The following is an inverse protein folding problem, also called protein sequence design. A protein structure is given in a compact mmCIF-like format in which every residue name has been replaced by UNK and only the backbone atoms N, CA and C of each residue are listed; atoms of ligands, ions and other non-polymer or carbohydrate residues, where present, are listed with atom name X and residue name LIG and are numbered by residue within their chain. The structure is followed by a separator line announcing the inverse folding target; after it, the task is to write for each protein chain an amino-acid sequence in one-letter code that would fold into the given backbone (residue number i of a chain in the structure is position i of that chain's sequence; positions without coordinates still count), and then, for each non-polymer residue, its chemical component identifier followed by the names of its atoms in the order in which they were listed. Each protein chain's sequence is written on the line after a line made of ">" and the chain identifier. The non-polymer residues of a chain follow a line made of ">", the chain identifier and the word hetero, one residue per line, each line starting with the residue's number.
data_IF_806378022512
#
_entry.id   IF_806378022512
#
_cell.length_a   1.000
_cell.length_b   1.000
_cell.length_c   1.000
_cell.angle_alpha   90.00
_cell.angle_beta   90.00
_cell.angle_gamma   90.00
#
_symmetry.space_group_name_H-M   'P 1'
#
loop_
_entity.id
_entity.type
_entity.pdbx_description
1 polymer ?
#
# COMPACT_ATOMS: atom_id res chain seq x y z
N UNK A 1 -28.42 -21.63 -31.22
CA UNK A 1 -27.25 -21.18 -29.90
C UNK A 1 -27.46 -20.09 -29.53
N UNK A 2 -27.79 -19.89 -28.47
CA UNK A 2 -28.36 -18.40 -27.96
C UNK A 2 -26.95 -18.11 -27.97
N UNK A 3 -26.93 -16.71 -28.48
CA UNK A 3 -26.09 -15.53 -28.27
C UNK A 3 -25.80 -15.35 -26.64
N UNK A 4 -24.23 -15.25 -26.48
CA UNK A 4 -23.87 -14.93 -24.91
C UNK A 4 -22.79 -13.86 -25.36
N UNK A 5 -23.30 -12.10 -24.58
CA UNK A 5 -21.78 -11.09 -24.51
C UNK A 5 -20.70 -11.27 -24.60
N UNK A 6 -19.84 -11.54 -24.69
CA UNK A 6 -18.45 -11.28 -23.81
C UNK A 6 -18.44 -9.97 -22.80
N UNK A 7 -17.67 -10.55 -22.17
CA UNK A 7 -17.43 -9.59 -20.53
C UNK A 7 -16.59 -8.60 -20.64
N UNK A 8 -16.32 -7.69 -19.89
CA UNK A 8 -15.21 -6.91 -20.55
C UNK A 8 -13.66 -7.32 -19.73
N UNK A 9 -12.74 -7.35 -20.80
CA UNK A 9 -11.45 -7.41 -20.16
C UNK A 9 -10.48 -6.11 -20.21
N UNK A 10 -9.22 -6.30 -18.94
CA UNK A 10 -8.87 -5.17 -18.45
C UNK A 10 -7.62 -5.47 -19.44
N UNK A 11 -7.19 -4.23 -19.99
CA UNK A 11 -5.86 -4.37 -20.49
C UNK A 11 -5.41 -4.17 -19.93
N UNK A 12 -3.70 -4.63 -20.14
CA UNK A 12 -2.78 -4.05 -19.79
C UNK A 12 -2.16 -2.93 -18.88
N UNK A 13 -2.46 -2.38 -17.89
CA UNK A 13 -3.23 -1.09 -16.90
C UNK A 13 -1.36 0.14 -17.56
N UNK A 14 -0.36 -0.74 -17.42
CA UNK A 14 0.69 0.11 -18.20
C UNK A 14 1.02 0.05 -19.62
N UNK A 15 0.43 -0.62 -20.44
CA UNK A 15 0.96 -0.47 -21.80
C UNK A 15 -0.51 0.03 -22.69
N UNK A 16 -1.54 0.24 -21.83
CA UNK A 16 -2.79 0.94 -22.64
C UNK A 16 -3.56 2.36 -21.80
N UNK A 17 -2.23 2.29 -20.48
CA UNK A 17 -2.46 3.83 -20.21
C UNK A 17 -1.26 5.13 -21.01
N UNK A 18 -2.11 5.63 -21.77
CA UNK A 18 -1.37 6.66 -22.54
C UNK A 18 -0.74 7.51 -21.84
N UNK A 19 -1.57 8.28 -20.86
CA UNK A 19 -0.99 9.37 -20.08
C UNK A 19 -0.04 8.83 -19.05
N UNK A 20 -0.14 7.84 -18.38
CA UNK A 20 0.93 7.46 -17.50
C UNK A 20 2.58 7.38 -18.59
N UNK A 21 2.22 6.56 -19.57
CA UNK A 21 3.07 6.21 -20.32
C UNK A 21 4.16 7.53 -21.14
N UNK A 22 3.37 8.47 -21.41
CA UNK A 22 3.96 9.88 -22.16
C UNK A 22 4.45 11.06 -20.93
N UNK A 23 3.81 10.91 -19.74
CA UNK A 23 4.44 11.32 -18.50
C UNK A 23 6.05 11.09 -18.00
N UNK A 24 6.03 9.53 -17.81
CA UNK A 24 6.99 9.13 -17.65
C UNK A 24 8.11 9.06 -19.00
N UNK A 25 7.77 8.97 -20.35
CA UNK A 25 8.63 9.52 -20.95
C UNK A 25 9.32 11.08 -21.38
N UNK A 26 8.30 11.90 -20.51
CA UNK A 26 8.68 13.38 -20.28
C UNK A 26 9.26 13.89 -19.08
N UNK A 27 9.23 12.90 -18.13
CA UNK A 27 9.86 13.48 -16.87
C UNK A 27 10.96 12.61 -16.66
N UNK A 28 10.87 11.43 -17.14
CA UNK A 28 12.01 10.42 -16.48
C UNK A 28 13.38 9.93 -17.76
N UNK A 29 14.57 10.62 -17.56
CA UNK A 29 15.34 9.99 -18.40
C UNK A 29 15.57 8.42 -18.61
N UNK A 30 16.19 8.06 -19.61
CA UNK A 30 16.09 6.78 -20.25
C UNK A 30 16.98 5.93 -19.08
N UNK A 31 17.84 6.01 -17.90
CA UNK A 31 18.58 5.55 -17.15
C UNK A 31 17.06 5.40 -15.92
N UNK A 32 16.45 6.44 -15.33
CA UNK A 32 15.45 6.32 -14.25
C UNK A 32 14.53 5.26 -14.96
N UNK A 33 13.92 5.67 -16.21
CA UNK A 33 12.96 4.49 -16.41
C UNK A 33 13.83 3.27 -16.99
N UNK A 34 14.52 3.06 -17.55
CA UNK A 34 15.32 1.63 -17.25
C UNK A 34 15.20 1.00 -16.10
N UNK A 35 15.13 1.62 -14.34
CA UNK A 35 15.27 1.57 -13.19
C UNK A 35 13.74 1.33 -12.96
N UNK A 36 12.71 2.50 -13.21
CA UNK A 36 11.40 1.92 -12.91
C UNK A 36 10.51 0.96 -13.82
N UNK A 37 10.82 0.71 -14.87
CA UNK A 37 9.83 -0.03 -15.92
C UNK A 37 9.61 -1.05 -15.29
N UNK A 38 10.41 -1.69 -14.64
CA UNK A 38 10.77 -3.27 -14.04
C UNK A 38 9.24 -3.96 -13.38
N UNK A 39 9.60 -2.94 -12.33
CA UNK A 39 8.56 -2.56 -10.92
C UNK A 39 7.28 -2.07 -12.06
N UNK A 40 7.06 -1.42 -12.44
CA UNK A 40 5.73 -0.74 -13.17
C UNK A 40 5.10 -1.83 -13.84
N UNK A 41 5.67 -3.05 -14.98
CA UNK A 41 5.84 -3.88 -15.32
C UNK A 41 5.30 -4.97 -14.23
N UNK A 42 5.91 -5.70 -13.20
CA UNK A 42 5.20 -6.49 -12.72
C UNK A 42 4.10 -6.13 -11.52
N UNK A 43 4.01 -5.00 -11.45
CA UNK A 43 2.34 -4.05 -10.79
C UNK A 43 1.55 -3.76 -11.48
N UNK A 44 1.54 -3.66 -13.13
CA UNK A 44 0.69 -3.98 -14.47
C UNK A 44 0.67 -5.47 -14.65
N UNK A 45 1.25 -6.15 -14.31
CA UNK A 45 1.14 -8.02 -14.46
C UNK A 45 0.09 -8.31 -13.58
N UNK A 46 0.46 -7.94 -11.83
CA UNK A 46 -0.38 -8.48 -10.86
C UNK A 46 -2.10 -7.91 -11.09
N UNK A 47 -1.84 -6.48 -11.41
CA UNK A 47 -3.07 -6.59 -11.86
C UNK A 47 -4.35 -6.78 -12.39
N UNK A 48 -3.43 -7.46 -13.70
CA UNK A 48 -4.41 -8.35 -14.12
C UNK A 48 -4.63 -9.74 -13.95
N UNK A 49 -3.93 -10.16 -13.11
CA UNK A 49 -3.79 -11.47 -11.71
C UNK A 49 -4.30 -11.45 -11.28
N UNK A 50 -4.16 -9.98 -10.14
CA UNK A 50 -5.70 -9.85 -9.13
C UNK A 50 -7.30 -9.52 -10.12
N UNK A 51 -7.27 -8.67 -11.29
CA UNK A 51 -8.51 -8.95 -11.94
C UNK A 51 -9.19 -10.20 -12.19
N UNK A 52 -7.85 -11.13 -12.89
CA UNK A 52 -8.66 -12.40 -13.40
C UNK A 52 -9.09 -13.23 -11.91
N UNK A 53 -8.25 -13.26 -11.11
CA UNK A 53 -8.94 -13.84 -9.78
C UNK A 53 -10.09 -13.20 -9.37
N UNK A 54 -10.48 -11.82 -9.65
CA UNK A 54 -11.70 -11.52 -8.71
C UNK A 54 -12.75 -11.60 -9.75
N UNK A 55 -12.80 -11.93 -11.28
CA UNK A 55 -13.74 -12.63 -11.91
C UNK A 55 -14.22 -14.20 -11.72
N UNK A 56 -12.86 -15.12 -11.21
CA UNK A 56 -13.07 -16.02 -11.06
C UNK A 56 -12.97 -17.30 -9.55
N UNK A 57 -13.18 -16.29 -8.55
CA UNK A 57 -12.99 -16.08 -7.48
C UNK A 57 -14.78 -15.91 -6.61
N UNK A 58 -15.13 -16.40 -5.47
CA UNK A 58 -16.03 -15.83 -4.45
C UNK A 58 -15.02 -14.44 -3.58
N UNK A 59 -15.90 -13.98 -3.46
CA UNK A 59 -14.93 -12.10 -2.60
C UNK A 59 -15.12 -12.75 -1.30
N UNK A 60 -13.63 -12.63 -0.56
CA UNK A 60 -13.74 -13.02 0.59
C UNK A 60 -13.69 -11.74 1.63
N UNK A 61 -14.11 -11.22 2.58
CA UNK A 61 -13.68 -10.25 3.37
C UNK A 61 -13.22 -10.60 4.78
N UNK A 62 -11.96 -9.64 5.38
CA UNK A 62 -11.69 -9.70 6.59
C UNK A 62 -12.49 -10.64 7.63
N UNK A 63 -12.07 -11.40 8.45
CA UNK A 63 -12.83 -11.84 9.89
C UNK A 63 -12.51 -11.88 10.49
N UNK A 64 -12.79 -11.16 11.79
CA UNK A 64 -12.64 -10.77 13.21
C UNK A 64 -13.12 -11.76 14.04
N UNK A 65 -11.96 -12.83 14.85
CA UNK A 65 -12.57 -13.85 15.48
C UNK A 65 -12.11 -13.00 16.86
N UNK A 66 -13.10 -12.76 17.61
CA UNK A 66 -12.93 -12.61 19.03
C UNK A 66 -12.66 -13.28 20.53
N UNK A 67 -13.54 -14.22 20.15
CA UNK A 67 -12.80 -15.38 21.01
C UNK A 67 -12.62 -16.62 20.45
N UNK A 68 -11.61 -17.96 20.92
CA UNK A 68 -11.32 -18.99 20.45
C UNK A 68 -12.41 -20.19 20.86
N UNK A 69 -12.44 -21.44 20.81
CA UNK A 69 -13.37 -22.32 20.67
C UNK A 69 -13.29 -22.53 22.45
N UNK A 70 -12.40 -22.02 23.47
CA UNK A 70 -12.07 -22.68 24.99
C UNK A 70 -13.17 -21.05 25.83
N UNK A 71 -13.36 -19.92 25.25
CA UNK A 71 -13.96 -18.83 25.52
C UNK A 71 -12.49 -17.89 25.68
N UNK A 72 -11.32 -17.99 25.16
CA UNK A 72 -10.54 -17.03 25.58
C UNK A 72 -10.43 -15.50 24.34
N UNK A 73 -10.18 -14.92 24.75
CA UNK A 73 -10.33 -13.44 24.46
C UNK A 73 -8.91 -13.67 23.59
N UNK A 74 -9.23 -13.00 21.84
CA UNK A 74 -8.01 -13.27 20.80
C UNK A 74 -7.77 -12.73 19.98
N UNK A 75 -9.35 -11.66 19.82
CA UNK A 75 -9.13 -10.62 18.36
C UNK A 75 -8.16 -11.00 17.49
N UNK A 76 -8.56 -11.80 16.37
CA UNK A 76 -8.01 -12.35 15.45
C UNK A 76 -8.37 -11.82 13.84
N UNK A 77 -7.68 -11.10 13.32
CA UNK A 77 -8.30 -10.96 11.93
C UNK A 77 -7.98 -11.67 11.17
N UNK A 78 -8.39 -12.65 10.57
CA UNK A 78 -8.11 -13.14 9.09
C UNK A 78 -8.22 -12.41 7.59
N UNK A 79 -7.48 -12.45 6.96
CA UNK A 79 -6.93 -11.41 5.54
C UNK A 79 -7.36 -12.13 4.66
N UNK A 80 -7.38 -11.46 3.90
CA UNK A 80 -7.54 -11.82 2.25
C UNK A 80 -6.45 -12.00 1.46
N UNK A 81 -6.39 -13.64 0.55
CA UNK A 81 -5.44 -13.77 0.13
C UNK A 81 -4.24 -11.96 -0.48
N UNK A 82 -5.27 -11.33 -1.38
CA UNK A 82 -4.45 -9.92 -1.68
C UNK A 82 -3.81 -9.23 -0.35
N UNK A 83 -4.38 -9.37 0.48
CA UNK A 83 -3.29 -8.93 1.83
C UNK A 83 -2.23 -9.28 1.93
N UNK A 84 -2.37 -10.60 2.19
CA UNK A 84 -1.57 -11.57 2.88
C UNK A 84 0.00 -11.24 1.68
N UNK A 85 -0.63 -11.16 0.11
CA UNK A 85 0.84 -11.00 -0.32
C UNK A 85 1.06 -9.47 -0.42
N UNK A 86 0.59 -8.48 0.02
CA UNK A 86 0.87 -7.16 0.25
C UNK A 86 2.33 -6.99 0.53
N UNK A 87 2.72 -7.14 1.62
CA UNK A 87 3.97 -7.47 2.32
C UNK A 87 5.43 -7.28 1.18
N UNK A 88 5.25 -8.81 0.45
CA UNK A 88 5.84 -8.96 -0.54
C UNK A 88 6.06 -8.39 -1.55
N UNK A 89 4.69 -7.86 -2.03
CA UNK A 89 4.41 -7.05 -3.60
C UNK A 89 5.39 -6.00 -3.33
N UNK A 90 4.76 -5.00 -1.75
CA UNK A 90 5.02 -3.58 -1.65
C UNK A 90 6.58 -3.65 -1.32
N UNK A 91 7.06 -4.31 -0.39
CA UNK A 91 8.45 -4.41 -0.15
C UNK A 91 9.16 -5.03 -1.24
N UNK A 92 9.27 -5.31 -2.11
CA UNK A 92 9.66 -5.42 -3.51
C UNK A 92 9.68 -4.48 -4.17
N UNK A 93 8.75 -3.62 -4.85
CA UNK A 93 8.65 -2.93 -5.87
C UNK A 93 8.47 -1.45 -5.29
N UNK A 94 9.03 -1.34 -4.18
CA UNK A 94 9.23 0.25 -3.75
C UNK A 94 8.44 0.98 -3.76
N UNK A 95 7.08 0.33 -2.97
CA UNK A 95 6.09 1.23 -2.88
C UNK A 95 6.24 2.53 -1.84
N UNK A 96 7.12 2.33 -1.20
CA UNK A 96 7.04 2.94 0.42
C UNK A 96 8.41 3.21 0.32
N UNK A 97 9.37 2.05 0.48
CA UNK A 97 10.89 2.71 1.27
C UNK A 97 11.28 3.79 -0.32
N UNK A 98 11.35 3.07 -1.76
CA UNK A 98 11.49 4.05 -2.67
C UNK A 98 11.37 5.83 -2.90
N UNK A 99 10.63 5.96 -2.06
CA UNK A 99 10.09 7.76 -1.99
C UNK A 99 10.52 7.73 -0.82
N UNK A 100 11.47 7.34 0.03
CA UNK A 100 11.96 7.96 1.19
C UNK A 100 13.52 8.09 0.84
N UNK A 101 13.85 7.22 -0.31
CA UNK A 101 15.54 7.09 -0.21
C UNK A 101 15.43 8.69 -0.66
N UNK A 102 17.05 8.93 -0.97
CA UNK A 102 17.73 10.55 -1.40
C UNK A 102 17.40 10.36 -2.58
N UNK A 103 16.64 11.76 -2.95
CA UNK A 103 16.17 12.54 -4.46
C UNK A 103 16.20 13.75 -4.55
N UNK A 104 17.41 13.83 -4.86
CA UNK A 104 18.27 15.22 -5.52
C UNK A 104 17.18 16.19 -6.82
N UNK A 105 16.62 15.22 -7.38
CA UNK A 105 15.65 15.33 -8.22
C UNK A 105 14.75 15.93 -7.96
N UNK A 106 13.67 15.45 -7.27
CA UNK A 106 12.34 15.07 -6.66
C UNK A 106 11.86 13.62 -7.77
N UNK A 107 12.14 13.50 -8.21
CA UNK A 107 11.82 12.14 -9.33
C UNK A 107 11.51 10.59 -8.17
N UNK A 108 12.17 10.00 -7.41
CA UNK A 108 12.03 8.98 -6.49
C UNK A 108 10.26 9.04 -6.09
N UNK A 109 9.90 10.41 -5.72
CA UNK A 109 8.68 10.49 -4.73
C UNK A 109 7.88 10.34 -6.37
N UNK A 110 7.69 10.77 -7.10
CA UNK A 110 6.73 10.39 -8.15
C UNK A 110 7.10 9.26 -8.94
N UNK A 111 8.08 8.24 -8.83
CA UNK A 111 8.24 7.10 -8.99
C UNK A 111 7.63 6.23 -7.87
N UNK A 112 7.29 6.60 -7.03
CA UNK A 112 6.52 6.10 -5.89
C UNK A 112 5.24 5.98 -6.41
N UNK A 113 4.44 7.08 -6.82
CA UNK A 113 3.04 7.60 -6.86
C UNK A 113 2.86 6.72 -8.05
N UNK A 114 3.69 6.29 -9.52
CA UNK A 114 3.51 5.78 -10.48
C UNK A 114 3.30 4.40 -10.33
N UNK A 115 3.79 4.42 -9.17
CA UNK A 115 4.05 2.12 -8.71
C UNK A 115 2.65 2.00 -7.75
N UNK A 116 2.54 3.19 -6.89
CA UNK A 116 1.03 3.36 -6.15
C UNK A 116 0.09 3.24 -7.04
N UNK A 117 0.18 3.94 -8.05
CA UNK A 117 -1.15 4.07 -9.57
C UNK A 117 -1.32 2.88 -9.81
N UNK A 118 -0.81 2.21 -10.23
CA UNK A 118 -0.70 0.51 -10.78
C UNK A 118 -0.88 -0.37 -9.84
N UNK A 119 -0.53 -0.25 -8.86
CA UNK A 119 -0.84 -1.11 -7.70
C UNK A 119 -2.48 -0.66 -6.89
N UNK A 120 -3.11 0.50 -6.88
CA UNK A 120 -3.89 0.82 -5.92
C UNK A 120 -4.84 0.20 -6.17
N UNK A 121 -5.72 -0.58 -7.39
CA UNK A 121 -6.91 -0.73 -7.43
C UNK A 121 -6.78 -2.48 -7.58
N UNK A 122 -5.91 -2.72 -7.62
CA UNK A 122 -5.38 -4.43 -7.69
C UNK A 122 -5.20 -4.43 -6.17
N UNK A 123 -5.25 -3.62 -4.91
CA UNK A 123 -4.32 -4.05 -3.67
C UNK A 123 -5.56 -4.20 -2.66
N UNK A 124 -6.11 -4.17 -3.11
CA UNK A 124 -8.08 -4.28 -2.16
C UNK A 124 -7.68 -3.04 -1.09
N UNK A 125 -6.96 -2.15 -1.30
CA UNK A 125 -6.84 -1.16 -0.50
C UNK A 125 -6.00 -1.19 0.45
N UNK A 126 -4.87 -2.15 0.11
CA UNK A 126 -3.63 -2.86 0.95
C UNK A 126 -2.78 -1.36 1.45
N UNK A 127 -2.82 -0.15 -0.11
CA UNK A 127 -2.22 1.06 -0.15
C UNK A 127 -2.38 1.93 0.53
N UNK A 128 -3.78 1.62 1.76
CA UNK A 128 -4.04 2.79 2.77
C UNK A 128 -3.13 2.53 4.03
N UNK A 129 -2.73 1.30 4.41
CA UNK A 129 -1.91 1.17 5.51
C UNK A 129 -0.54 1.76 5.05
N UNK A 130 -0.22 1.82 3.51
CA UNK A 130 1.48 2.11 3.13
C UNK A 130 0.82 3.62 3.59
N UNK A 131 -0.12 4.46 2.54
CA UNK A 131 -0.15 5.61 3.07
C UNK A 131 -0.23 6.89 4.56
N UNK A 132 -0.76 5.74 5.41
CA UNK A 132 -0.53 5.50 6.85
C UNK A 132 0.95 5.44 7.02
N UNK A 133 1.57 4.49 6.86
CA UNK A 133 2.95 4.31 7.14
C UNK A 133 3.66 5.07 6.43
N UNK A 134 3.60 6.07 5.35
CA UNK A 134 4.54 7.06 4.34
C UNK A 134 4.17 8.06 5.55
N UNK A 135 3.13 8.61 6.02
CA UNK A 135 2.98 9.83 6.67
C UNK A 135 3.06 9.93 8.16
N UNK A 136 3.26 8.42 8.81
CA UNK A 136 4.04 7.87 9.58
C UNK A 136 5.68 8.26 10.03
N UNK A 137 5.89 7.45 8.76
CA UNK A 137 7.78 7.57 8.60
C UNK A 137 7.66 9.05 8.66
N UNK A 138 7.33 10.17 7.87
CA UNK A 138 7.55 11.78 7.11
C UNK A 138 7.33 12.44 8.62
N UNK A 139 6.79 11.90 9.68
CA UNK A 139 6.05 12.84 11.09
C UNK A 139 7.28 12.48 11.61
N UNK A 140 7.35 11.20 11.64
CA UNK A 140 8.89 10.50 12.60
C UNK A 140 10.01 11.16 12.30
N UNK A 141 10.28 11.67 11.19
CA UNK A 141 11.88 11.48 10.46
C UNK A 141 11.49 13.37 11.19
N UNK A 142 10.41 14.26 11.07
CA UNK A 142 10.21 15.59 11.37
C UNK A 142 10.42 15.88 13.25
N UNK A 143 9.69 15.10 13.87
CA UNK A 143 9.63 14.55 15.22
C UNK A 143 11.36 15.20 15.47
N UNK A 144 12.37 14.27 14.98
CA UNK A 144 13.58 14.29 15.69
C UNK A 144 13.56 13.67 17.31
N UNK A 145 12.69 12.42 16.98
CA UNK A 145 12.93 11.35 18.24
C UNK A 145 13.93 10.30 17.67
N UNK A 146 15.11 10.53 17.98
CA UNK A 146 16.07 9.45 17.94
C UNK A 146 15.98 8.42 17.92
N UNK A 147 15.04 8.03 19.16
CA UNK A 147 15.17 6.43 19.96
C UNK A 147 14.35 5.99 18.58
N UNK A 148 13.15 6.35 18.66
CA UNK A 148 11.79 6.04 17.67
C UNK A 148 12.30 5.65 16.43
N UNK A 149 13.19 6.98 16.25
CA UNK A 149 13.15 6.83 14.33
C UNK A 149 14.11 5.28 14.27
N UNK A 150 15.75 5.03 15.26
CA UNK A 150 15.73 4.15 15.09
C UNK A 150 15.55 2.71 15.40
N UNK A 151 13.99 3.12 16.06
CA UNK A 151 13.79 1.28 15.81
C UNK A 151 12.76 1.34 14.87
N UNK A 152 11.77 2.43 14.43
CA UNK A 152 10.77 1.99 13.57
C UNK A 152 10.99 1.88 12.43
N UNK A 153 12.03 3.26 11.44
CA UNK A 153 11.97 3.69 10.47
C UNK A 153 12.33 2.35 9.23
N UNK A 154 13.44 1.72 10.41
CA UNK A 154 14.45 0.68 9.43
C UNK A 154 12.60 -0.51 9.05
N UNK A 155 11.99 -0.81 9.74
CA UNK A 155 10.18 -1.40 9.65
C UNK A 155 9.58 -0.85 8.87
N UNK A 156 9.43 0.22 8.72
CA UNK A 156 8.28 0.89 8.34
C UNK A 156 9.08 0.77 6.23
N UNK A 157 10.22 1.58 6.63
CA UNK A 157 10.98 1.69 5.38
C UNK A 157 11.72 0.04 4.69
N UNK A 158 11.36 -0.82 5.22
CA UNK A 158 11.60 -2.64 4.97
C UNK A 158 11.87 -2.37 3.67
N UNK A 159 12.91 -3.58 3.14
CA UNK A 159 12.51 -3.76 1.73
C UNK A 159 12.43 -5.50 2.06
N UNK A 160 12.36 -6.00 3.37
CA UNK A 160 11.86 -7.30 3.66
C UNK A 160 10.68 -7.83 3.76
N UNK A 161 9.94 -7.70 3.37
CA UNK A 161 8.26 -8.45 3.81
C UNK A 161 8.24 -9.29 5.14
N UNK A 162 9.58 -9.78 5.75
CA UNK A 162 9.08 -10.59 6.65
C UNK A 162 9.15 -9.30 7.89
N UNK A 163 10.10 -8.38 7.57
CA UNK A 163 10.50 -7.55 8.75
C UNK A 163 9.33 -5.96 8.54
N UNK A 164 8.67 -6.12 7.46
CA UNK A 164 7.86 -4.39 7.21
C UNK A 164 6.63 -4.56 8.38
N UNK A 165 6.68 -3.66 8.54
CA UNK A 165 6.17 -2.67 9.52
C UNK A 165 4.73 -1.76 8.92
N UNK A 166 3.73 -1.97 9.19
CA UNK A 166 1.96 -0.78 8.44
C UNK A 166 2.13 -0.15 9.82
N UNK A 167 1.82 1.21 9.35
CA UNK A 167 1.35 1.97 10.33
C UNK A 167 -0.77 2.13 10.76
N UNK A 168 -1.01 2.42 11.37
CA UNK A 168 -2.14 2.93 11.28
C UNK A 168 -2.39 4.46 12.37
N UNK A 169 -3.37 5.28 11.61
CA UNK A 169 -3.63 6.49 12.21
C UNK A 169 -5.18 6.81 12.61
N UNK A 170 -5.30 6.33 14.22
CA UNK A 170 -6.44 6.69 14.85
C UNK A 170 -6.66 7.87 15.56
N UNK A 171 -6.97 8.63 14.83
CA UNK A 171 -7.30 9.87 15.14
C UNK A 171 -9.24 10.31 15.40
N UNK A 172 -10.03 9.59 14.77
CA UNK A 172 -10.87 9.66 14.89
C UNK A 172 -11.60 8.94 15.69
N UNK A 173 -12.23 9.60 16.35
CA UNK A 173 -12.99 9.08 18.04
C UNK A 173 -14.70 8.98 17.46
N UNK A 174 -16.06 8.65 18.47
CA UNK A 174 -17.42 8.80 18.32
C UNK A 174 -17.64 9.96 18.33
N UNK A 175 -17.23 10.65 19.15
CA UNK A 175 -17.28 12.57 18.98
C UNK A 175 -16.84 12.92 17.70
N UNK A 176 -15.96 12.57 16.80
CA UNK A 176 -15.58 13.61 15.67
C UNK A 176 -14.44 13.29 14.97
N UNK A 177 -14.22 12.90 13.38
CA UNK A 177 -13.09 12.49 13.04
C UNK A 177 -12.83 14.36 11.71
N UNK A 178 -13.66 15.00 11.96
CA UNK A 178 -12.91 16.40 11.16
C UNK A 178 -12.62 17.38 12.25
N UNK A 179 -13.65 17.08 13.36
CA UNK A 179 -12.86 17.91 14.64
C UNK A 179 -12.64 16.93 15.44
N UNK A 180 -11.23 16.86 15.88
CA UNK A 180 -10.39 16.37 16.63
C UNK A 180 -9.82 16.87 18.51
N UNK A 181 -10.61 18.18 17.76
CA UNK A 181 -10.44 18.69 19.13
C UNK A 181 -10.82 18.77 20.77
N UNK A 182 -11.69 17.74 20.69
CA UNK A 182 -12.60 17.40 21.62
C UNK A 182 -12.49 15.60 22.27
N UNK A 183 -10.92 14.94 21.91
CA UNK A 183 -10.34 13.35 21.88
C UNK A 183 -10.76 13.07 23.26
N UNK A 184 -11.49 12.53 23.58
CA UNK A 184 -11.50 11.81 24.77
C UNK A 184 -10.21 10.98 25.32
N UNK A 185 -9.55 10.55 24.51
CA UNK A 185 -8.35 9.64 25.43
C UNK A 185 -7.47 10.39 26.06
N UNK A 186 -7.14 9.64 27.45
CA UNK A 186 -6.48 10.30 28.25
C UNK A 186 -5.03 9.45 28.28
N UNK A 187 -3.98 10.23 27.95
CA UNK A 187 -2.57 9.74 28.39
C UNK A 187 -2.22 9.88 29.98
N UNK A 188 -2.19 8.79 31.03
CA UNK A 188 -1.31 8.92 32.25
C UNK A 188 0.37 8.32 32.24
N UNK A 189 0.99 8.88 33.31
CA UNK A 189 2.24 8.07 33.47
C UNK A 189 1.98 7.30 34.49
N UNK A 190 3.08 5.79 33.91
CA UNK A 190 3.13 4.85 34.68
C UNK A 190 3.53 5.40 35.82
#
# INVERSE_FOLDING_TARGET
>A
MSFIQEGPQLAHPLHHDRVLRAWLQQNLDDAARATLLPDLQALADYALLAHARRQNTPRHEPVLTQWDAWGRRVDRIALTPTWDEGAALTTAHGLLWAGHAADARGLQRAAQFARVYLYHVASEFYTCPLAMTDGTATTLKASGAAALMQRALPRFLSRDAATLWLSGQWMTETIGGSDVSRSEVEARQD
#
